data_IF_603940658386
#
_entry.id   IF_603940658386
#
_cell.length_a   1.000
_cell.length_b   1.000
_cell.length_c   1.000
_cell.angle_alpha   90.00
_cell.angle_beta   90.00
_cell.angle_gamma   90.00
#
_symmetry.space_group_name_H-M   'P 1'
#
loop_
_entity.id
_entity.type
_entity.pdbx_description
1 polymer ?
#
# COMPACT_ATOMS: atom_id res chain seq x y z
N UNK A 1 79.23 -7.95 17.31
CA UNK A 1 77.56 -7.26 16.81
C UNK A 1 77.28 -8.68 16.27
N UNK A 2 76.69 -9.78 16.40
CA UNK A 2 75.74 -10.46 15.55
C UNK A 2 74.44 -9.68 15.03
N UNK A 3 74.45 -10.80 13.88
CA UNK A 3 73.36 -10.47 12.72
C UNK A 3 72.03 -10.90 13.25
N UNK A 4 70.62 -10.38 13.22
CA UNK A 4 69.49 -10.40 13.46
C UNK A 4 68.61 -11.55 12.62
N UNK A 5 68.14 -12.79 12.93
CA UNK A 5 68.05 -13.71 12.24
C UNK A 5 66.57 -13.42 12.22
N UNK A 6 65.93 -13.29 11.26
CA UNK A 6 64.41 -13.54 10.96
C UNK A 6 63.97 -14.55 11.28
N UNK A 7 62.94 -15.26 11.97
CA UNK A 7 62.45 -16.43 12.03
C UNK A 7 61.39 -16.67 10.87
N UNK A 8 61.10 -17.52 10.18
CA UNK A 8 60.57 -17.93 9.06
C UNK A 8 59.13 -18.29 9.43
N UNK A 9 58.81 -18.43 10.72
CA UNK A 9 57.59 -18.70 11.50
C UNK A 9 56.40 -17.73 11.59
N UNK A 10 56.85 -16.22 11.09
CA UNK A 10 56.25 -15.12 11.23
C UNK A 10 55.31 -14.90 9.65
N UNK A 11 55.37 -15.53 9.39
CA UNK A 11 55.02 -15.10 7.28
C UNK A 11 54.11 -16.41 7.51
N UNK A 12 53.30 -17.14 8.65
CA UNK A 12 51.84 -17.78 8.17
C UNK A 12 50.90 -16.59 8.12
N UNK A 13 50.29 -16.57 6.34
CA UNK A 13 49.47 -15.51 6.80
C UNK A 13 47.92 -16.20 7.18
N UNK A 14 47.15 -15.57 7.52
CA UNK A 14 45.60 -15.98 7.73
C UNK A 14 45.49 -16.61 5.96
N UNK A 15 45.82 -17.78 6.07
CA UNK A 15 45.09 -18.49 4.69
C UNK A 15 43.95 -18.61 4.99
N UNK A 16 42.61 -17.41 5.10
CA UNK A 16 41.33 -17.92 4.82
C UNK A 16 41.05 -18.48 3.27
N UNK A 17 40.44 -19.82 3.68
CA UNK A 17 40.22 -21.07 2.50
C UNK A 17 38.93 -20.27 2.26
N UNK A 18 38.46 -19.68 1.28
CA UNK A 18 37.01 -19.29 0.95
C UNK A 18 37.06 -20.57 0.19
N UNK A 19 36.72 -21.24 0.89
CA UNK A 19 35.71 -22.92 0.13
C UNK A 19 35.03 -22.00 -0.72
N UNK A 20 35.03 -22.58 -1.78
CA UNK A 20 34.08 -21.85 -3.43
C UNK A 20 32.94 -22.82 -2.96
N UNK A 21 32.58 -21.75 -2.30
CA UNK A 21 30.72 -22.24 -2.29
C UNK A 21 30.32 -22.52 -3.12
N UNK A 22 29.99 -24.15 -3.74
CA UNK A 22 29.94 -24.68 -5.24
C UNK A 22 28.39 -24.12 -5.39
N UNK A 23 28.12 -24.26 -6.69
CA UNK A 23 27.09 -23.84 -7.23
C UNK A 23 25.59 -23.68 -6.62
N UNK A 24 25.36 -24.64 -6.10
CA UNK A 24 24.21 -25.09 -4.66
C UNK A 24 24.18 -24.27 -4.18
N UNK A 25 25.19 -23.95 -3.48
CA UNK A 25 25.13 -23.03 -1.90
C UNK A 25 24.78 -21.29 -2.41
N UNK A 26 25.36 -20.85 -3.33
CA UNK A 26 24.36 -19.70 -3.73
C UNK A 26 23.37 -20.01 -4.44
N UNK A 27 22.88 -21.23 -4.96
CA UNK A 27 20.93 -21.38 -5.19
C UNK A 27 20.17 -21.34 -4.12
N UNK A 28 20.47 -22.01 -3.29
CA UNK A 28 20.36 -22.24 -1.74
C UNK A 28 20.19 -20.79 -0.66
N UNK A 29 20.94 -20.35 -1.27
CA UNK A 29 21.16 -18.82 -0.51
C UNK A 29 20.27 -17.82 -1.22
N UNK A 30 20.48 -17.93 -2.30
CA UNK A 30 19.52 -17.25 -3.05
C UNK A 30 17.87 -17.47 -2.69
N UNK A 31 17.77 -18.59 -2.85
CA UNK A 31 15.87 -19.13 -2.87
C UNK A 31 15.12 -19.21 -1.26
N UNK A 32 16.15 -19.46 0.05
CA UNK A 32 16.08 -18.68 0.95
C UNK A 32 15.98 -17.58 1.30
N UNK A 33 16.50 -16.45 0.76
CA UNK A 33 16.65 -14.53 0.88
C UNK A 33 15.03 -14.45 -0.01
N UNK A 34 14.94 -15.26 -0.97
CA UNK A 34 13.66 -14.98 -1.77
C UNK A 34 12.45 -15.40 -0.81
N UNK A 35 12.53 -16.42 -0.33
CA UNK A 35 11.70 -17.09 0.50
C UNK A 35 11.04 -16.01 1.71
N UNK A 36 12.39 -15.96 1.96
CA UNK A 36 12.11 -14.23 3.40
C UNK A 36 11.91 -13.13 3.00
N UNK A 37 11.84 -12.47 1.55
CA UNK A 37 11.59 -11.38 1.37
C UNK A 37 9.80 -11.28 1.06
N UNK A 38 9.76 -12.87 0.96
CA UNK A 38 8.19 -12.93 0.07
C UNK A 38 7.69 -12.96 1.56
N UNK A 39 8.04 -13.63 2.13
CA UNK A 39 6.72 -13.89 3.74
C UNK A 39 7.17 -12.55 3.98
N UNK A 40 8.29 -11.44 4.22
CA UNK A 40 8.30 -10.59 4.83
C UNK A 40 7.27 -9.58 4.27
N UNK A 41 6.68 -9.38 2.84
CA UNK A 41 6.21 -8.62 2.17
C UNK A 41 4.78 -9.13 2.39
N UNK A 42 4.38 -10.54 2.21
CA UNK A 42 2.53 -10.61 2.58
C UNK A 42 2.56 -10.64 4.23
N UNK A 43 3.77 -10.55 5.18
CA UNK A 43 3.66 -10.34 6.56
C UNK A 43 3.10 -8.68 6.68
N UNK A 44 3.68 -8.06 6.13
CA UNK A 44 3.78 -6.56 6.25
C UNK A 44 2.25 -6.15 5.37
N UNK A 45 1.74 -6.96 4.07
CA UNK A 45 0.70 -6.82 3.69
C UNK A 45 -0.60 -7.23 4.80
N UNK A 46 -0.30 -8.13 5.25
CA UNK A 46 -1.09 -8.79 6.26
C UNK A 46 -1.21 -7.91 7.50
N UNK A 47 -0.25 -7.31 7.71
CA UNK A 47 -0.61 -6.22 9.02
C UNK A 47 -1.19 -4.71 8.55
N UNK A 48 -1.31 -4.43 7.53
CA UNK A 48 -1.73 -3.52 6.78
C UNK A 48 -3.24 -3.73 7.06
N UNK A 49 -3.70 -5.13 6.71
CA UNK A 49 -5.11 -5.43 6.30
C UNK A 49 -5.72 -5.86 8.12
N UNK A 50 -4.76 -5.81 8.00
CA UNK A 50 -5.41 -6.24 9.99
C UNK A 50 -5.69 -4.61 10.74
N UNK A 51 -5.05 -3.93 10.59
CA UNK A 51 -5.43 -2.53 10.63
C UNK A 51 -6.09 -1.94 9.78
N UNK A 52 -6.72 -1.87 9.15
CA UNK A 52 -7.58 -1.42 8.37
C UNK A 52 -8.95 -2.45 8.81
N UNK A 53 -9.25 -4.08 8.55
CA UNK A 53 -10.02 -5.18 10.20
C UNK A 53 -10.49 -4.18 11.06
N UNK A 54 -9.41 -3.84 11.98
CA UNK A 54 -9.90 -3.67 13.50
C UNK A 54 -10.20 -1.78 13.38
N UNK A 55 -10.24 -1.11 12.57
CA UNK A 55 -10.99 0.62 11.92
C UNK A 55 -12.81 -0.35 11.64
N UNK A 56 -12.76 -1.19 10.66
CA UNK A 56 -13.90 -1.29 10.03
C UNK A 56 -14.45 -1.90 11.39
N UNK A 57 -14.07 -3.00 12.07
CA UNK A 57 -14.70 -3.74 13.13
C UNK A 57 -15.44 -2.90 13.65
N UNK A 58 -14.23 -2.03 14.52
CA UNK A 58 -14.87 -0.66 15.57
C UNK A 58 -15.76 -0.05 15.37
N UNK A 59 -15.70 0.33 13.78
CA UNK A 59 -16.88 1.44 13.68
C UNK A 59 -17.81 0.63 12.83
N UNK A 60 -17.87 -0.57 12.82
CA UNK A 60 -18.91 -1.07 11.93
C UNK A 60 -19.95 -1.47 13.38
N UNK A 61 -19.22 -2.21 14.18
CA UNK A 61 -20.24 -2.53 15.56
C UNK A 61 -20.67 -1.27 16.26
N UNK A 62 -19.84 -0.42 16.32
CA UNK A 62 -20.45 1.11 16.75
C UNK A 62 -21.67 1.82 16.11
N UNK A 63 -21.39 1.91 14.93
CA UNK A 63 -22.70 2.16 13.98
C UNK A 63 -24.09 0.75 14.73
N UNK A 64 -23.74 -0.19 14.24
CA UNK A 64 -24.98 -1.05 14.98
C UNK A 64 -25.58 -0.92 16.30
N UNK A 65 -24.54 -0.84 16.71
CA UNK A 65 -24.67 -0.65 18.39
C UNK A 65 -25.86 0.67 18.77
N UNK A 66 -25.19 1.45 18.36
CA UNK A 66 -25.64 3.23 17.98
C UNK A 66 -26.74 3.34 17.02
N UNK A 67 -27.20 2.40 16.20
CA UNK A 67 -28.19 2.75 14.96
C UNK A 67 -27.19 4.27 14.63
N UNK A 68 -26.53 4.56 14.29
CA UNK A 68 -25.99 5.37 14.06
C UNK A 68 -25.69 5.80 12.34
N UNK A 69 -26.78 6.73 12.36
CA UNK A 69 -27.07 7.32 10.91
C UNK A 69 -25.82 8.55 10.37
N UNK A 70 -24.67 8.39 9.51
CA UNK A 70 -23.93 9.71 9.83
C UNK A 70 -24.90 10.94 8.57
N UNK A 71 -24.92 11.85 9.89
CA UNK A 71 -25.89 13.04 9.15
C UNK A 71 -25.53 13.23 7.84
N UNK A 72 -27.20 13.95 7.01
CA UNK A 72 -26.77 13.75 5.42
C UNK A 72 -26.06 14.83 5.08
N UNK A 73 -25.12 15.78 5.64
CA UNK A 73 -23.88 16.37 5.60
C UNK A 73 -22.77 15.91 5.32
N UNK A 74 -22.34 14.66 5.61
CA UNK A 74 -20.78 13.92 6.29
C UNK A 74 -20.86 13.51 4.71
N UNK A 75 -21.50 12.64 3.83
CA UNK A 75 -21.52 12.31 2.76
C UNK A 75 -20.75 13.13 1.31
N UNK A 76 -21.83 14.00 1.23
CA UNK A 76 -21.25 15.16 0.14
C UNK A 76 -19.54 15.50 0.77
N UNK A 77 -19.46 15.95 1.78
CA UNK A 77 -17.85 16.45 2.07
C UNK A 77 -16.79 15.49 2.18
N UNK A 78 -16.84 14.24 2.49
CA UNK A 78 -16.05 12.74 2.28
C UNK A 78 -16.26 12.49 0.56
N UNK A 79 -17.35 12.77 -0.25
CA UNK A 79 -17.34 12.59 -1.37
C UNK A 79 -16.05 13.69 -1.70
N UNK A 80 -15.88 14.83 -1.79
CA UNK A 80 -15.27 15.62 -2.05
C UNK A 80 -13.85 15.63 -2.20
N UNK A 81 -13.66 15.45 -0.52
CA UNK A 81 -12.22 15.35 0.14
C UNK A 81 -11.86 13.98 -0.65
N UNK A 82 -12.46 12.91 -0.89
CA UNK A 82 -11.92 11.84 -1.64
C UNK A 82 -11.54 12.03 -3.03
N UNK A 83 -12.57 13.12 -3.72
CA UNK A 83 -12.49 13.36 -4.85
C UNK A 83 -11.24 13.99 -4.71
N UNK A 84 -10.58 15.15 -4.24
CA UNK A 84 -9.35 16.07 -4.64
C UNK A 84 -8.07 14.81 -4.23
N UNK A 85 -8.53 13.79 -3.46
CA UNK A 85 -7.54 13.52 -3.24
C UNK A 85 -6.99 12.60 -4.58
N UNK A 86 -7.90 11.66 -5.21
CA UNK A 86 -7.93 11.18 -6.48
C UNK A 86 -7.63 12.06 -7.44
N UNK A 87 -8.03 13.33 -7.90
CA UNK A 87 -7.44 14.05 -9.08
C UNK A 87 -6.12 14.73 -8.23
N UNK A 88 -5.76 14.76 -7.18
CA UNK A 88 -3.98 14.83 -6.74
C UNK A 88 -3.07 13.69 -6.88
N UNK A 89 -3.68 12.72 -6.32
CA UNK A 89 -2.39 11.45 -6.72
C UNK A 89 -3.04 10.88 -8.16
N UNK A 90 -3.61 10.87 -9.00
CA UNK A 90 -4.19 10.12 -10.48
C UNK A 90 -3.08 11.30 -11.07
N UNK A 91 -2.91 12.55 -10.52
CA UNK A 91 -2.07 13.61 -11.54
C UNK A 91 -0.97 13.22 -11.36
N UNK A 92 -0.22 13.21 -9.98
CA UNK A 92 0.63 12.79 -9.71
C UNK A 92 1.54 11.39 -10.66
N UNK A 93 0.25 10.42 -10.77
CA UNK A 93 0.87 9.20 -11.39
C UNK A 93 0.96 9.33 -12.71
N UNK A 94 0.18 10.14 -12.99
CA UNK A 94 0.74 10.51 -14.79
C UNK A 94 1.50 11.02 -14.86
N UNK A 95 1.86 12.03 -14.17
CA UNK A 95 3.29 13.16 -14.61
C UNK A 95 4.16 11.96 -14.36
N UNK A 96 4.58 11.05 -13.27
CA UNK A 96 5.14 9.68 -12.82
C UNK A 96 5.46 9.00 -14.07
N UNK A 97 4.33 8.54 -15.15
CA UNK A 97 4.33 8.07 -16.31
C UNK A 97 4.98 8.79 -17.27
N UNK A 98 4.78 10.08 -17.50
CA UNK A 98 5.26 11.26 -18.13
C UNK A 98 6.82 11.27 -18.11
N UNK A 99 7.25 11.27 -16.74
CA UNK A 99 8.21 11.78 -16.40
C UNK A 99 9.45 10.00 -16.85
N UNK A 100 8.85 9.47 -16.52
CA UNK A 100 9.28 7.81 -16.89
C UNK A 100 9.39 7.61 -18.85
N UNK A 101 8.80 8.34 -19.28
CA UNK A 101 8.51 7.86 -21.15
C UNK A 101 9.80 8.21 -21.41
N UNK A 102 9.84 9.65 -20.57
CA UNK A 102 10.94 10.97 -20.61
C UNK A 102 12.48 10.42 -20.64
N UNK A 103 12.56 9.45 -20.10
CA UNK A 103 13.61 9.08 -19.32
C UNK A 103 14.36 9.14 -18.83
N UNK A 104 13.59 10.04 -17.27
CA UNK A 104 14.54 10.82 -16.71
C UNK A 104 14.28 9.85 -15.08
N UNK A 105 14.27 8.37 -14.92
CA UNK A 105 14.12 7.59 -13.86
C UNK A 105 13.31 6.30 -14.32
N UNK A 106 13.61 5.51 -13.20
CA UNK A 106 13.22 4.03 -12.74
C UNK A 106 11.29 4.36 -12.34
N UNK A 107 10.43 3.81 -12.90
CA UNK A 107 8.74 4.31 -12.86
C UNK A 107 8.85 2.98 -11.41
N UNK A 108 8.78 3.77 -10.53
CA UNK A 108 7.58 2.84 -9.30
C UNK A 108 6.82 2.76 -8.83
N UNK A 109 5.92 2.12 -8.66
CA UNK A 109 4.51 1.96 -8.21
C UNK A 109 4.96 2.07 -6.72
N UNK A 110 4.41 3.31 -6.31
CA UNK A 110 4.51 3.66 -4.55
C UNK A 110 3.11 3.41 -4.30
N UNK A 111 2.90 3.19 -3.17
CA UNK A 111 1.76 3.26 -2.16
C UNK A 111 1.71 4.79 -1.83
N UNK A 112 -0.08 5.13 -2.25
CA UNK A 112 -0.66 6.12 -1.55
C UNK A 112 -0.15 7.15 -0.87
N UNK A 113 -0.07 6.33 0.51
CA UNK A 113 0.00 6.98 1.81
C UNK A 113 2.30 7.15 1.39
N UNK A 114 2.86 6.59 1.10
CA UNK A 114 4.23 6.35 0.66
C UNK A 114 4.35 7.50 0.20
N UNK A 115 3.54 8.32 -1.11
CA UNK A 115 3.66 9.27 -1.55
C UNK A 115 3.41 10.68 -0.91
N UNK A 116 2.44 10.63 -0.03
CA UNK A 116 2.05 12.01 1.28
C UNK A 116 3.09 11.37 2.17
N UNK A 117 3.61 10.66 2.61
CA UNK A 117 4.87 10.65 3.65
C UNK A 117 6.04 11.67 3.09
N UNK A 118 6.28 10.80 1.97
CA UNK A 118 7.41 11.57 1.11
C UNK A 118 7.24 13.32 1.00
N UNK A 119 6.13 13.44 0.81
CA UNK A 119 5.43 14.75 0.44
C UNK A 119 5.91 15.58 1.88
N UNK A 120 4.81 14.68 3.05
CA UNK A 120 5.22 15.56 3.85
C UNK A 120 6.71 15.70 4.67
N UNK A 121 7.53 14.78 4.34
CA UNK A 121 8.88 14.71 5.04
C UNK A 121 9.80 15.73 4.03
N UNK A 122 9.55 15.73 2.55
CA UNK A 122 10.23 16.89 1.75
C UNK A 122 9.68 18.40 2.35
N UNK A 123 8.49 18.11 2.22
CA UNK A 123 7.64 20.06 2.89
C UNK A 123 8.67 20.16 4.32
N UNK A 124 8.56 19.06 4.93
CA UNK A 124 9.59 19.22 6.21
C UNK A 124 10.88 19.36 5.95
N UNK A 125 11.82 18.95 5.48
CA UNK A 125 12.73 19.18 5.12
C UNK A 125 12.95 20.24 4.64
N UNK A 126 12.15 21.00 3.98
CA UNK A 126 12.94 22.25 3.10
C UNK A 126 12.28 23.30 3.68
N UNK A 127 11.31 22.78 4.76
CA UNK A 127 10.86 23.98 5.60
C UNK A 127 11.95 23.95 6.62
N UNK A 128 12.92 23.04 6.93
CA UNK A 128 13.86 22.83 8.20
C UNK A 128 14.97 23.30 7.56
N UNK A 129 15.52 22.83 6.44
CA UNK A 129 16.20 23.70 5.41
C UNK A 129 16.30 25.44 5.46
N UNK A 130 14.92 25.79 5.33
CA UNK A 130 14.99 27.41 5.41
C UNK A 130 14.58 27.85 6.89
N UNK A 131 14.31 27.09 7.94
CA UNK A 131 14.88 27.60 9.40
C UNK A 131 16.11 27.19 9.94
N UNK A 132 16.83 26.39 9.62
CA UNK A 132 18.25 25.58 10.04
C UNK A 132 19.52 25.63 9.44
N UNK A 133 19.75 26.48 7.59
CA UNK A 133 20.56 26.48 6.93
C UNK A 133 20.90 25.27 6.38
N UNK A 134 20.75 23.82 6.69
CA UNK A 134 21.29 22.53 6.50
C UNK A 134 20.32 21.79 5.42
N UNK A 135 20.95 21.41 4.47
CA UNK A 135 20.38 20.45 3.25
C UNK A 135 20.33 19.24 3.95
N UNK A 136 19.47 18.50 4.39
CA UNK A 136 19.65 17.21 4.83
C UNK A 136 18.77 16.37 3.67
N UNK A 137 19.86 15.97 2.74
CA UNK A 137 19.07 14.89 1.80
C UNK A 137 19.36 14.10 2.30
N UNK A 138 17.60 13.24 2.99
CA UNK A 138 17.91 12.05 3.22
C UNK A 138 17.88 11.17 2.01
N UNK A 139 18.69 10.51 1.77
CA UNK A 139 18.69 9.36 0.66
C UNK A 139 17.55 8.42 0.80
N UNK A 140 17.16 8.31 -0.70
CA UNK A 140 16.10 7.81 -1.00
C UNK A 140 16.42 6.44 -0.73
N UNK A 141 16.84 5.66 0.14
CA UNK A 141 16.83 3.80 0.09
C UNK A 141 16.59 3.76 1.59
N UNK A 142 16.11 4.69 2.48
CA UNK A 142 16.07 4.30 3.75
C UNK A 142 14.62 4.50 4.14
N UNK A 143 13.66 4.13 3.19
CA UNK A 143 12.08 4.00 3.80
C UNK A 143 11.24 2.86 3.39
N UNK A 144 11.51 1.59 3.69
CA UNK A 144 11.08 0.38 4.26
C UNK A 144 10.47 0.44 4.97
N UNK A 145 8.90 1.26 5.67
CA UNK A 145 8.02 1.37 6.43
C UNK A 145 7.95 -0.15 7.36
N UNK A 146 8.45 0.22 8.45
CA UNK A 146 8.31 -1.80 9.34
C UNK A 146 7.04 -1.77 9.24
N UNK A 147 6.53 -2.89 10.27
CA UNK A 147 5.03 -3.35 10.67
C UNK A 147 4.42 -2.26 11.40
N UNK A 148 5.10 -1.92 12.35
CA UNK A 148 3.75 -0.20 13.38
C UNK A 148 3.23 0.17 11.71
N UNK A 149 4.32 1.18 11.09
CA UNK A 149 3.56 1.68 9.34
C UNK A 149 2.78 1.01 8.78
N UNK A 150 2.98 -0.09 8.54
CA UNK A 150 2.04 -0.77 7.67
C UNK A 150 0.74 -1.14 8.32
N UNK A 151 0.72 -1.25 9.88
CA UNK A 151 -0.66 -1.63 10.47
C UNK A 151 -1.06 0.16 10.87
N UNK A 152 -0.40 0.81 10.95
CA UNK A 152 -0.87 2.13 11.02
C UNK A 152 -1.42 2.81 9.66
N UNK A 153 -0.89 2.84 8.85
CA UNK A 153 -1.59 3.34 7.34
C UNK A 153 -2.54 2.34 6.43
N UNK A 154 -3.09 1.22 7.61
CA UNK A 154 -3.99 -0.17 7.52
C UNK A 154 -4.87 0.72 8.11
N UNK A 155 -5.07 0.92 9.64
CA UNK A 155 -5.99 2.14 10.29
C UNK A 155 -6.44 3.14 9.74
N UNK A 156 -5.71 4.14 9.33
CA UNK A 156 -6.21 5.51 8.61
C UNK A 156 -6.98 4.95 7.43
N UNK A 157 -6.62 4.11 6.57
CA UNK A 157 -7.10 3.38 5.28
C UNK A 157 -8.60 2.88 5.42
N UNK A 158 -8.26 1.92 6.85
CA UNK A 158 -9.88 1.55 7.15
C UNK A 158 -10.76 2.57 7.57
N UNK A 159 -10.47 4.54 8.29
CA UNK A 159 -11.26 5.26 8.70
C UNK A 159 -11.67 5.89 7.45
N UNK A 160 -11.38 5.63 5.96
CA UNK A 160 -12.07 6.42 4.70
C UNK A 160 -13.07 6.13 4.53
N UNK A 161 -13.85 7.34 4.16
CA UNK A 161 -15.20 7.19 3.11
C UNK A 161 -15.85 5.83 2.67
N UNK A 162 -14.85 4.94 2.15
CA UNK A 162 -15.13 3.88 1.75
C UNK A 162 -15.93 2.91 2.65
N UNK A 163 -15.60 2.52 3.95
CA UNK A 163 -15.29 2.13 4.58
C UNK A 163 -16.55 2.38 5.70
N UNK A 164 -16.56 3.87 5.93
CA UNK A 164 -17.95 4.51 6.90
C UNK A 164 -19.19 4.08 5.76
N UNK A 165 -19.26 4.44 4.31
CA UNK A 165 -20.37 4.50 3.64
C UNK A 165 -20.67 3.09 3.04
N UNK A 166 -19.86 1.90 3.19
CA UNK A 166 -20.05 0.27 3.07
C UNK A 166 -20.62 0.16 4.51
N UNK A 167 -19.90 0.63 6.08
CA UNK A 167 -20.76 0.22 6.77
C UNK A 167 -21.73 0.20 6.91
N UNK A 168 -22.29 1.77 6.65
CA UNK A 168 -23.94 2.09 6.74
C UNK A 168 -24.41 1.22 5.54
N UNK A 169 -24.01 0.75 4.32
CA UNK A 169 -24.69 0.03 3.01
C UNK A 169 -24.81 -1.08 4.05
N UNK A 170 -23.64 -1.69 4.59
CA UNK A 170 -23.98 -2.86 5.56
C UNK A 170 -25.35 -3.04 6.77
N UNK A 171 -25.25 -1.62 7.33
CA UNK A 171 -26.70 -1.72 7.74
C UNK A 171 -27.82 -1.46 7.74
N UNK A 172 -27.52 -0.47 5.74
CA UNK A 172 -28.51 0.20 5.67
C UNK A 172 -29.33 -0.81 4.26
N UNK A 173 -28.72 -1.93 3.58
CA UNK A 173 -29.35 -3.14 2.54
C UNK A 173 -30.44 -4.53 3.65
N UNK A 174 -29.32 -4.31 4.80
CA UNK A 174 -29.96 -5.20 5.63
C UNK A 174 -31.74 -5.00 6.62
N UNK A 175 -31.60 -3.70 7.15
CA UNK A 175 -32.41 -3.45 8.32
C UNK A 175 -32.19 -4.21 9.46
N UNK A 176 -31.28 -4.83 9.45
CA UNK A 176 -30.20 -6.25 10.38
C UNK A 176 -29.86 -5.34 11.15
N UNK A 177 -30.31 -5.15 12.77
CA UNK A 177 -29.76 -4.56 13.76
C UNK A 177 -29.45 -5.96 14.59
N UNK A 178 -28.72 -5.98 15.65
CA UNK A 178 -28.66 -6.86 16.95
C UNK A 178 -27.28 -7.95 16.10
N UNK A 179 -27.74 -9.14 16.57
CA UNK A 179 -26.49 -10.56 16.42
C UNK A 179 -26.36 -10.68 14.84
N UNK A 180 -27.15 -10.28 13.82
CA UNK A 180 -27.11 -10.92 12.66
C UNK A 180 -26.63 -9.78 11.91
N UNK A 181 -26.36 -8.72 11.88
CA UNK A 181 -25.77 -7.33 11.96
C UNK A 181 -23.70 -7.41 11.97
N UNK A 182 -23.99 -7.97 13.06
CA UNK A 182 -22.46 -8.23 13.81
C UNK A 182 -21.85 -9.47 12.82
N UNK A 183 -22.85 -10.67 12.64
CA UNK A 183 -22.63 -12.16 11.93
C UNK A 183 -21.78 -11.24 10.61
N UNK A 184 -22.59 -10.60 9.59
CA UNK A 184 -22.08 -9.88 8.57
C UNK A 184 -21.31 -9.46 8.53
N UNK A 185 -21.01 -8.45 9.46
CA UNK A 185 -19.86 -7.46 9.41
C UNK A 185 -18.60 -8.11 9.81
N UNK A 186 -18.54 -9.75 10.50
CA UNK A 186 -17.57 -10.72 10.98
C UNK A 186 -17.33 -11.11 9.15
N UNK A 187 -18.30 -11.99 8.68
CA UNK A 187 -18.42 -12.64 7.38
C UNK A 187 -16.95 -11.00 5.95
N UNK A 188 -17.52 -10.02 6.35
CA UNK A 188 -17.07 -9.17 5.52
C UNK A 188 -15.64 -8.74 5.56
N UNK A 189 -15.28 -9.17 7.58
CA UNK A 189 -13.91 -8.73 7.71
C UNK A 189 -13.31 -9.82 7.29
N UNK A 190 -13.33 -11.22 7.40
CA UNK A 190 -12.97 -12.31 7.23
C UNK A 190 -12.68 -12.77 5.89
N UNK A 191 -13.49 -12.24 4.75
CA UNK A 191 -13.38 -12.18 3.27
C UNK A 191 -12.59 -10.76 2.36
N UNK A 192 -12.18 -9.89 3.63
CA UNK A 192 -11.67 -8.98 3.28
C UNK A 192 -9.81 -9.58 3.32
N UNK A 193 -9.76 -10.06 4.68
CA UNK A 193 -8.84 -10.29 5.10
C UNK A 193 -8.38 -11.27 4.35
N UNK A 194 -9.09 -12.07 3.99
CA UNK A 194 -8.61 -13.50 2.74
C UNK A 194 -8.29 -12.64 1.44
N UNK A 195 -8.79 -12.04 1.15
CA UNK A 195 -8.99 -11.96 -0.37
C UNK A 195 -7.66 -10.57 -0.19
N UNK A 196 -7.39 -9.62 0.73
CA UNK A 196 -6.12 -8.80 1.12
C UNK A 196 -5.09 -10.14 0.57
N UNK A 197 -4.87 -11.11 1.52
CA UNK A 197 -3.84 -11.96 1.95
C UNK A 197 -3.48 -12.62 0.53
N UNK A 198 -4.60 -13.23 -0.06
CA UNK A 198 -4.77 -13.75 -1.80
C UNK A 198 -3.91 -13.18 -2.77
N UNK A 199 -4.58 -11.56 -2.66
CA UNK A 199 -3.90 -10.76 -3.53
C UNK A 199 -2.23 -10.35 -2.78
N UNK A 200 -1.74 -9.97 -1.73
CA UNK A 200 -0.72 -10.11 -1.32
C UNK A 200 -0.19 -11.59 -1.34
N UNK A 201 0.10 -12.45 -1.52
CA UNK A 201 0.02 -13.89 -1.90
C UNK A 201 0.58 -13.61 -2.99
N UNK A 202 -0.66 -13.51 -4.10
CA UNK A 202 -0.48 -13.51 -5.71
C UNK A 202 0.30 -12.47 -6.21
N UNK A 203 0.63 -11.15 -5.83
CA UNK A 203 1.45 -10.13 -6.08
C UNK A 203 3.05 -10.51 -5.77
N UNK A 204 3.17 -11.02 -4.46
CA UNK A 204 4.80 -11.38 -4.06
C UNK A 204 5.31 -12.55 -4.60
N UNK A 205 4.46 -13.54 -4.75
CA UNK A 205 4.90 -14.66 -5.93
C UNK A 205 5.07 -14.44 -7.45
N UNK A 206 3.98 -13.69 -7.78
CA UNK A 206 3.88 -13.08 -9.54
C UNK A 206 5.06 -12.16 -9.38
N UNK A 207 5.88 -11.63 -8.73
CA UNK A 207 6.72 -10.70 -8.42
C UNK A 207 7.79 -11.43 -10.01
N UNK A 208 8.18 -12.30 -9.67
CA UNK A 208 9.20 -13.12 -10.53
C UNK A 208 8.86 -12.69 -11.83
N UNK A 209 7.79 -12.08 -12.76
CA UNK A 209 7.61 -11.94 -14.08
C UNK A 209 7.47 -10.65 -14.15
N UNK A 210 7.09 -9.91 -13.18
CA UNK A 210 6.31 -8.44 -13.36
C UNK A 210 7.57 -7.43 -13.56
N UNK A 211 8.39 -7.78 -13.05
CA UNK A 211 9.75 -6.50 -13.06
C UNK A 211 10.39 -6.61 -14.61
N UNK A 212 10.34 -7.55 -15.01
CA UNK A 212 10.33 -7.91 -17.06
C UNK A 212 9.24 -7.19 -17.38
N UNK A 213 8.07 -6.86 -17.04
CA UNK A 213 6.91 -6.59 -17.93
C UNK A 213 7.13 -4.80 -17.52
N UNK A 214 8.03 -4.20 -17.75
CA UNK A 214 8.07 -2.58 -16.58
C UNK A 214 6.36 -2.12 -18.25
N UNK A 215 6.46 -2.34 -19.21
CA UNK A 215 5.46 -2.02 -20.32
C UNK A 215 3.53 -2.32 -19.39
N UNK A 216 3.81 -3.32 -18.74
CA UNK A 216 2.31 -3.78 -18.00
C UNK A 216 2.35 -2.42 -16.70
N UNK A 217 3.16 -2.45 -15.78
CA UNK A 217 3.33 -1.48 -15.05
C UNK A 217 2.98 0.18 -15.37
N UNK A 218 3.93 0.57 -16.75
CA UNK A 218 3.07 1.84 -16.94
C UNK A 218 1.72 2.13 -17.47
N UNK A 219 1.42 1.00 -18.24
CA UNK A 219 -0.13 0.45 -18.96
C UNK A 219 -1.04 0.70 -17.73
N UNK A 220 -0.79 -0.04 -16.62
CA UNK A 220 -1.78 -0.01 -14.88
C UNK A 220 -1.68 0.86 -14.67
N UNK A 221 -0.65 2.10 -14.65
CA UNK A 221 -0.04 3.21 -13.96
C UNK A 221 -0.98 4.20 -14.24
N UNK A 222 -0.99 4.39 -16.16
CA UNK A 222 -1.48 5.01 -16.71
C UNK A 222 -3.04 5.18 -16.69
N UNK A 223 -3.81 3.82 -16.79
CA UNK A 223 -4.74 3.62 -16.67
C UNK A 223 -5.32 3.47 -15.43
N UNK A 224 -4.51 4.00 -14.30
CA UNK A 224 -5.16 3.67 -12.93
C UNK A 224 -5.04 5.49 -12.52
N UNK A 225 -4.12 6.42 -13.47
CA UNK A 225 -4.33 7.28 -13.39
C UNK A 225 -5.39 8.28 -13.96
N UNK A 226 -5.72 7.64 -15.12
CA UNK A 226 -6.73 8.52 -15.80
C UNK A 226 -7.76 7.89 -15.12
N UNK A 227 -8.38 6.25 -14.83
CA UNK A 227 -9.70 6.45 -14.18
C UNK A 227 -9.81 7.08 -12.67
N UNK A 228 -8.43 7.34 -11.79
CA UNK A 228 -8.51 8.32 -10.70
C UNK A 228 -8.97 9.72 -10.63
N UNK A 229 -8.15 10.16 -11.89
CA UNK A 229 -8.30 11.67 -12.91
C UNK A 229 -9.95 11.73 -12.85
N UNK A 230 -11.23 11.03 -13.80
CA UNK A 230 -12.13 10.87 -13.90
C UNK A 230 -13.21 10.73 -12.72
N UNK A 231 -12.46 9.74 -11.72
CA UNK A 231 -13.26 9.25 -10.77
C UNK A 231 -13.41 10.54 -9.72
N UNK A 232 -12.15 11.18 -9.92
CA UNK A 232 -12.16 12.03 -8.21
C UNK A 232 -12.78 13.68 -8.92
N UNK A 233 -12.66 13.94 -10.21
CA UNK A 233 -13.80 14.92 -10.83
C UNK A 233 -15.23 15.15 -10.87
N UNK A 234 -15.79 13.23 -11.01
CA UNK A 234 -16.90 13.30 -10.98
C UNK A 234 -17.76 13.38 -9.42
N UNK A 235 -16.68 12.92 -8.52
CA UNK A 235 -16.78 13.50 -6.85
C UNK A 235 -16.43 14.78 -6.80
N UNK A 236 -15.88 15.22 -7.10
CA UNK A 236 -15.60 16.99 -6.91
C UNK A 236 -17.46 17.47 -7.12
N UNK A 237 -17.58 17.07 -8.11
CA UNK A 237 -18.78 18.04 -8.90
C UNK A 237 -20.04 17.77 -8.58
N UNK A 238 -20.32 16.66 -7.46
CA UNK A 238 -21.43 15.72 -7.21
C UNK A 238 -21.70 14.72 -7.81
N UNK A 239 -21.41 14.46 -9.03
CA UNK A 239 -21.71 13.38 -9.74
C UNK A 239 -21.45 12.07 -9.86
N UNK A 240 -21.06 11.32 -8.17
CA UNK A 240 -20.82 10.57 -8.18
C UNK A 240 -21.99 9.39 -8.61
N UNK A 241 -23.08 9.71 -8.50
CA UNK A 241 -24.15 8.71 -9.01
C UNK A 241 -24.47 8.26 -10.12
N UNK A 242 -24.01 9.21 -10.94
CA UNK A 242 -23.28 9.30 -12.29
C UNK A 242 -22.71 8.00 -12.48
N UNK A 243 -22.18 7.52 -12.11
CA UNK A 243 -21.36 5.77 -12.43
C UNK A 243 -21.92 4.94 -12.37
N UNK A 244 -21.69 4.20 -13.58
CA UNK A 244 -22.19 2.48 -13.49
C UNK A 244 -22.63 1.84 -12.33
N UNK A 245 -24.11 1.58 -12.10
CA UNK A 245 -23.87 0.53 -10.83
C UNK A 245 -23.12 -0.75 -11.17
N UNK A 246 -22.75 -1.14 -11.07
CA UNK A 246 -21.96 -2.31 -10.90
C UNK A 246 -22.49 -3.79 -10.75
N UNK A 247 -23.34 -3.36 -9.85
CA UNK A 247 -24.44 -4.63 -9.30
C UNK A 247 -25.60 -4.79 -10.11
N UNK A 248 -25.82 -4.03 -10.85
CA UNK A 248 -26.74 -3.73 -11.95
C UNK A 248 -25.95 -4.48 -13.51
N UNK A 249 -24.93 -3.95 -13.87
CA UNK A 249 -24.45 -4.35 -14.78
C UNK A 249 -23.64 -5.86 -14.93
N UNK A 250 -23.17 -6.43 -14.07
CA UNK A 250 -22.69 -7.50 -13.46
C UNK A 250 -23.84 -8.96 -12.96
N UNK A 251 -24.94 -8.41 -12.24
CA UNK A 251 -25.94 -9.47 -11.99
C UNK A 251 -26.96 -9.12 -12.72
N UNK A 252 -27.50 -8.01 -13.41
CA UNK A 252 -28.36 -7.57 -13.95
C UNK A 252 -29.67 -6.84 -13.21
N UNK A 253 -30.39 -5.77 -13.30
CA UNK A 253 -31.50 -5.32 -12.38
C UNK A 253 -32.00 -6.58 -12.09
N UNK A 254 -32.44 -6.35 -10.21
CA UNK A 254 -33.24 -6.86 -9.55
C UNK A 254 -34.89 -6.48 -10.45
N UNK A 255 -35.48 -7.07 -11.19
CA UNK A 255 -36.76 -6.85 -10.99
C UNK A 255 -37.35 -6.57 -10.22
N UNK A 256 -38.11 -5.79 -9.45
CA UNK A 256 -39.10 -6.07 -8.12
C UNK A 256 -39.93 -6.96 -8.44
#
# INVERSE_FOLDING_TARGET
MPAHGHDAAERRGHQHAHATAGPGAMHALAESRFAHEERHAVGLATLYALGHASVVTVLGVAALLLGAVLPAWVDPILQKVVGVTLVVLGAWVLFSVYQYLRGKGEFRLRSRWMLVFDFVKYGWGALQARIHGHEHVQSAHATQYGPKTAFGVGMIHGIGAETGSQALLLAGVAGVTGTTGVVILFAFVVGLLLSNTLVAVVSASGFIGAQRLRTIYVVVGFVAGLASLAIGLLFIVGLGTALPDLQELLFGGRAE
#
